data_IF_820462118757
#
_entry.id   IF_820462118757
#
_cell.length_a   1.000
_cell.length_b   1.000
_cell.length_c   1.000
_cell.angle_alpha   90.00
_cell.angle_beta   90.00
_cell.angle_gamma   90.00
#
_symmetry.space_group_name_H-M   'P 1'
#
loop_
_entity.id
_entity.type
_entity.pdbx_description
1 polymer ?
#
# COMPACT_ATOMS: atom_id res chain seq x y z
N UNK A 1 -8.55 -2.82 2.64
CA UNK A 1 -8.06 -0.91 3.00
C UNK A 1 -7.19 -1.10 2.04
N UNK A 2 -7.00 0.06 1.22
CA UNK A 2 -6.21 0.39 0.30
C UNK A 2 -5.91 1.81 0.56
N UNK A 3 -4.39 1.58 1.22
CA UNK A 3 -3.60 2.80 1.39
C UNK A 3 -2.86 3.10 0.00
N UNK A 4 -2.63 4.58 -0.20
CA UNK A 4 -2.06 5.38 -1.06
C UNK A 4 -0.90 6.06 -0.38
N UNK A 5 0.41 5.81 -0.44
CA UNK A 5 1.44 6.70 -0.26
C UNK A 5 2.14 7.71 -1.63
N UNK A 6 1.63 8.75 -0.99
CA UNK A 6 2.42 9.99 -2.12
C UNK A 6 3.71 10.30 -2.04
N UNK A 7 3.96 10.40 -3.33
CA UNK A 7 5.30 11.05 -4.29
C UNK A 7 7.04 10.87 -3.94
N UNK A 8 7.41 10.59 -5.06
CA UNK A 8 8.85 11.26 -5.38
C UNK A 8 8.84 12.19 -6.41
N UNK A 9 8.77 13.39 -5.59
CA UNK A 9 9.17 14.67 -6.66
C UNK A 9 10.44 14.82 -7.25
N UNK A 10 10.87 14.68 -7.88
CA UNK A 10 11.85 15.28 -9.47
C UNK A 10 11.20 16.29 -9.54
N UNK A 11 11.77 17.59 -8.85
CA UNK A 11 12.37 18.90 -9.66
C UNK A 11 12.20 19.96 -8.35
N UNK A 12 13.63 20.66 -7.87
CA UNK A 12 13.51 21.68 -6.86
C UNK A 12 12.45 22.69 -7.09
N UNK A 13 11.80 22.68 -5.23
CA UNK A 13 12.50 24.65 -4.66
C UNK A 13 12.11 23.99 -3.34
N UNK A 14 13.45 24.91 -2.77
CA UNK A 14 13.34 24.95 -1.05
C UNK A 14 12.57 25.77 -0.59
N UNK A 15 11.38 24.52 -0.06
CA UNK A 15 10.17 25.13 0.98
C UNK A 15 10.53 23.74 1.84
N UNK A 16 10.48 24.44 3.37
CA UNK A 16 10.28 24.11 4.21
C UNK A 16 9.92 22.11 4.49
N UNK A 17 10.41 21.36 4.57
CA UNK A 17 10.66 19.84 5.17
C UNK A 17 9.38 19.49 4.32
N UNK A 18 9.12 19.58 3.21
CA UNK A 18 8.34 18.65 2.59
C UNK A 18 7.53 16.72 3.01
N UNK A 19 6.74 16.53 4.26
CA UNK A 19 6.26 15.41 4.20
C UNK A 19 4.86 15.61 3.48
N UNK A 20 5.04 14.73 2.44
CA UNK A 20 4.43 14.37 1.81
C UNK A 20 2.88 13.48 2.82
N UNK A 21 1.81 14.50 2.74
CA UNK A 21 0.35 13.95 3.70
C UNK A 21 -0.04 12.71 2.91
N UNK A 22 -0.16 11.61 3.34
CA UNK A 22 -0.71 10.17 3.07
C UNK A 22 -1.74 10.28 2.69
N UNK A 23 -2.77 9.69 1.66
CA UNK A 23 -4.33 9.64 1.28
C UNK A 23 -4.90 8.67 1.48
N UNK A 24 -5.66 8.06 2.16
CA UNK A 24 -6.26 6.80 2.71
C UNK A 24 -7.86 6.76 1.94
N UNK A 25 -7.66 5.72 0.83
CA UNK A 25 -9.12 5.17 0.18
C UNK A 25 -9.53 4.35 1.19
N UNK A 26 -11.00 4.80 1.78
CA UNK A 26 -11.65 3.79 2.42
C UNK A 26 -12.75 3.78 2.15
N UNK A 27 -13.71 2.18 2.48
CA UNK A 27 -14.54 1.82 2.04
C UNK A 27 -15.05 0.25 1.91
N UNK A 28 -16.68 -0.37 1.57
CA UNK A 28 -16.76 -1.86 1.67
C UNK A 28 -16.11 -2.46 -0.04
N UNK A 29 -16.07 -3.59 0.25
CA UNK A 29 -15.72 -4.05 -1.55
C UNK A 29 -17.12 -3.30 -2.74
N UNK A 30 -16.69 -2.83 -3.97
CA UNK A 30 -17.21 -2.68 -4.99
C UNK A 30 -17.71 -1.30 -5.10
N UNK A 31 -16.76 -0.05 -3.81
CA UNK A 31 -17.35 1.14 -3.69
C UNK A 31 -16.68 2.29 -4.48
N UNK A 32 -15.81 1.23 -5.83
CA UNK A 32 -14.96 2.06 -6.65
C UNK A 32 -13.72 2.51 -6.27
N UNK A 33 -12.84 2.25 -5.34
CA UNK A 33 -11.63 2.76 -4.51
C UNK A 33 -10.84 2.66 -5.59
N UNK A 34 -10.85 1.65 -6.13
CA UNK A 34 -9.72 0.91 -7.67
C UNK A 34 -9.74 1.64 -8.78
N UNK A 35 -11.06 2.08 -8.89
CA UNK A 35 -11.40 3.33 -9.89
C UNK A 35 -10.93 4.39 -10.11
N UNK A 36 -11.15 5.09 -8.86
CA UNK A 36 -10.41 6.32 -8.10
C UNK A 36 -8.89 6.45 -8.33
N UNK A 37 -8.43 5.38 -7.99
CA UNK A 37 -6.84 5.14 -7.71
C UNK A 37 -6.24 5.44 -8.81
N UNK A 38 -7.06 4.18 -10.02
CA UNK A 38 -6.44 4.33 -10.87
C UNK A 38 -6.83 5.35 -12.23
N UNK A 39 -7.26 6.37 -11.91
CA UNK A 39 -8.08 7.87 -12.18
C UNK A 39 -6.61 8.36 -11.99
N UNK A 40 -6.40 8.80 -10.69
CA UNK A 40 -5.72 9.64 -9.86
C UNK A 40 -4.33 9.32 -10.83
N UNK A 41 -3.40 8.14 -10.62
CA UNK A 41 -2.56 7.34 -11.26
C UNK A 41 -2.25 7.92 -12.89
N UNK A 42 -3.15 7.91 -13.52
CA UNK A 42 -3.22 8.26 -14.84
C UNK A 42 -3.14 9.72 -15.23
N UNK A 43 -4.11 10.59 -14.20
CA UNK A 43 -4.16 12.32 -14.47
C UNK A 43 -2.43 12.74 -14.06
N UNK A 44 -2.12 11.97 -12.57
CA UNK A 44 -1.22 12.95 -12.21
C UNK A 44 -0.12 11.17 -11.96
N UNK A 45 0.80 11.24 -12.67
CA UNK A 45 1.73 9.70 -13.10
C UNK A 45 2.52 9.94 -12.20
N UNK A 46 3.40 11.33 -11.70
CA UNK A 46 4.48 11.63 -11.27
C UNK A 46 4.33 12.14 -9.78
N UNK A 47 2.96 12.02 -9.35
CA UNK A 47 2.50 12.27 -8.13
C UNK A 47 1.35 11.51 -6.93
N UNK A 48 1.76 10.19 -7.54
CA UNK A 48 1.13 9.51 -6.17
C UNK A 48 1.90 8.02 -6.86
N UNK A 49 1.80 7.74 -5.87
CA UNK A 49 2.32 5.84 -5.60
C UNK A 49 1.63 5.06 -4.65
N UNK A 50 1.46 3.67 -5.22
CA UNK A 50 0.22 3.13 -4.10
C UNK A 50 1.58 2.70 -2.96
N UNK A 51 0.79 2.39 -2.08
CA UNK A 51 1.35 1.45 -0.85
C UNK A 51 1.09 0.09 -1.39
N UNK A 52 2.52 -0.54 -1.21
CA UNK A 52 2.24 -2.58 -1.16
C UNK A 52 2.35 -2.89 0.01
N UNK A 53 0.97 -2.80 0.55
CA UNK A 53 1.08 -4.03 1.91
C UNK A 53 1.70 -5.35 1.73
N UNK A 54 1.88 -6.48 2.95
CA UNK A 54 2.49 -7.36 3.04
C UNK A 54 1.27 -8.42 3.13
N UNK A 55 1.47 -10.13 2.90
CA UNK A 55 0.43 -10.77 3.20
C UNK A 55 1.04 -11.79 3.33
N UNK A 56 0.22 -13.03 3.78
CA UNK A 56 0.95 -14.58 3.95
C UNK A 56 0.28 -15.29 2.64
N UNK A 57 -0.59 -14.63 2.25
CA UNK A 57 -1.73 -15.69 1.24
C UNK A 57 -0.30 -15.56 -0.05
N UNK A 58 -0.70 -17.15 -0.63
CA UNK A 58 0.15 -17.44 -1.76
C UNK A 58 0.16 -16.15 -3.42
N UNK A 59 0.81 -15.79 -3.76
CA UNK A 59 -0.02 -15.26 -5.02
C UNK A 59 -0.58 -15.78 -5.65
N UNK A 60 -2.09 -15.49 -6.43
CA UNK A 60 -2.65 -15.57 -7.62
C UNK A 60 -1.97 -15.35 -9.03
N UNK A 61 -2.35 -16.35 -9.71
CA UNK A 61 -2.10 -16.53 -11.10
C UNK A 61 -1.82 -15.02 -11.85
N UNK A 62 -0.95 -14.68 -12.37
CA UNK A 62 -0.85 -13.52 -12.56
C UNK A 62 -0.34 -12.09 -11.72
N UNK A 63 -0.06 -12.47 -10.46
CA UNK A 63 0.33 -11.64 -9.67
C UNK A 63 1.71 -11.65 -8.76
N UNK A 64 2.29 -10.56 -8.88
CA UNK A 64 3.84 -10.37 -8.66
C UNK A 64 4.36 -9.37 -7.50
N UNK A 65 5.54 -10.02 -6.75
CA UNK A 65 6.08 -9.73 -5.67
C UNK A 65 6.24 -8.12 -5.72
N UNK A 66 5.78 -7.55 -4.74
CA UNK A 66 6.49 -5.70 -4.95
C UNK A 66 5.50 -5.29 -6.15
N UNK A 67 4.26 -5.87 -6.42
CA UNK A 67 3.41 -5.18 -7.19
C UNK A 67 1.95 -5.43 -6.53
N UNK A 68 1.31 -6.02 -6.09
CA UNK A 68 -0.23 -6.36 -5.40
C UNK A 68 0.74 -6.38 -4.33
N UNK A 69 1.23 -7.19 -3.69
CA UNK A 69 1.85 -7.06 -2.20
C UNK A 69 3.34 -7.57 -2.18
N UNK A 70 3.98 -7.47 -0.73
CA UNK A 70 4.43 -7.95 -0.50
C UNK A 70 4.36 -9.33 0.25
N UNK A 71 4.81 -10.93 -0.27
CA UNK A 71 4.40 -12.37 -0.22
C UNK A 71 5.54 -12.24 0.71
N UNK A 72 5.13 -12.65 1.44
CA UNK A 72 5.97 -13.36 2.98
C UNK A 72 5.35 -14.47 3.82
N UNK A 73 6.40 -15.47 4.13
CA UNK A 73 5.71 -16.42 4.95
C UNK A 73 5.04 -16.13 6.56
N UNK A 74 4.53 -16.47 6.80
CA UNK A 74 3.57 -16.32 8.11
C UNK A 74 4.39 -15.87 9.85
N UNK A 75 5.61 -16.23 9.39
CA UNK A 75 6.72 -16.29 10.92
C UNK A 75 7.30 -15.23 10.50
N UNK A 76 7.51 -14.67 9.28
CA UNK A 76 8.00 -13.30 8.58
C UNK A 76 7.59 -12.33 9.07
N UNK A 77 6.13 -12.05 8.80
CA UNK A 77 5.14 -11.06 8.86
C UNK A 77 4.80 -10.87 10.27
N UNK A 78 4.43 -11.96 11.20
CA UNK A 78 4.80 -11.80 12.87
C UNK A 78 5.32 -11.37 13.26
N UNK A 79 7.36 -11.50 12.93
CA UNK A 79 8.19 -10.73 13.48
C UNK A 79 7.64 -9.52 13.43
N UNK A 80 7.69 -8.81 12.29
CA UNK A 80 7.61 -7.47 11.59
C UNK A 80 6.54 -6.78 12.51
N UNK A 81 5.06 -7.40 13.12
CA UNK A 81 4.13 -7.24 13.66
C UNK A 81 4.90 -6.52 14.90
N UNK A 82 5.52 -7.94 15.58
CA UNK A 82 6.38 -7.88 16.67
C UNK A 82 6.96 -7.00 17.28
N UNK A 83 7.49 -6.16 15.92
CA UNK A 83 8.79 -5.54 15.74
C UNK A 83 7.92 -3.74 15.58
N UNK A 84 7.12 -3.88 15.57
CA UNK A 84 6.70 -2.65 15.37
C UNK A 84 6.34 -1.58 13.91
N UNK A 85 6.62 -2.97 13.11
CA UNK A 85 6.76 -2.72 11.53
C UNK A 85 6.06 -1.67 10.22
N UNK A 86 4.52 -2.19 11.51
CA UNK A 86 3.20 -1.70 10.78
C UNK A 86 2.53 -0.73 11.14
N UNK A 87 1.90 0.02 10.16
CA UNK A 87 0.67 1.23 10.54
C UNK A 87 -0.45 0.44 10.77
N UNK A 88 -0.79 -0.79 10.35
CA UNK A 88 -1.79 -1.62 10.64
C UNK A 88 -1.81 -3.11 10.12
N UNK A 89 -2.41 -3.65 10.55
CA UNK A 89 -2.17 -4.88 10.85
C UNK A 89 -3.74 -5.85 10.74
N UNK A 90 -3.93 -6.83 10.05
CA UNK A 90 -5.56 -7.19 9.75
C UNK A 90 -5.22 -8.81 9.40
N UNK A 91 -6.16 -9.82 10.20
CA UNK A 91 -6.59 -11.28 9.56
C UNK A 91 -7.34 -11.35 8.74
N UNK A 92 -7.30 -11.86 7.79
CA UNK A 92 -8.54 -12.53 6.30
C UNK A 92 -8.43 -13.62 5.86
N UNK A 93 -9.25 -14.43 5.90
CA UNK A 93 -8.97 -15.71 5.41
C UNK A 93 -7.93 -16.30 6.12
N UNK A 94 -8.05 -16.73 7.26
CA UNK A 94 -6.52 -17.09 7.77
C UNK A 94 -5.10 -16.48 7.08
N UNK A 95 -5.26 -15.59 6.56
CA UNK A 95 -3.95 -14.80 6.47
C UNK A 95 -3.82 -13.41 6.86
N UNK A 96 -2.56 -13.22 7.08
CA UNK A 96 -2.24 -11.76 7.64
C UNK A 96 -1.68 -10.57 6.42
N UNK A 97 -2.08 -9.53 6.71
CA UNK A 97 -1.98 -8.29 5.65
C UNK A 97 -1.62 -7.59 6.80
N UNK A 98 -0.66 -6.54 6.16
CA UNK A 98 0.41 -5.40 7.00
C UNK A 98 0.44 -4.03 5.90
N UNK A 99 -0.27 -3.03 6.71
CA UNK A 99 0.69 -1.88 5.76
C UNK A 99 1.57 -1.20 6.76
#
# INVERSE_FOLDING_TARGET
MNICFRITIRTFAKIASFKPRPIVFSGPSGSGKTTLINKLFKEYPSIFAFSISHTTRAPRAGEQDGREYHFAPRNQIEKMIANGEFLETTEFSSNLYGT
#
